data_IF_674120072846
#
_entry.id   IF_674120072846
#
_cell.length_a   1.000
_cell.length_b   1.000
_cell.length_c   1.000
_cell.angle_alpha   90.00
_cell.angle_beta   90.00
_cell.angle_gamma   90.00
#
_symmetry.space_group_name_H-M   'P 1'
#
loop_
_entity.id
_entity.type
_entity.pdbx_description
1 polymer ?
#
# COMPACT_ATOMS: atom_id res chain seq x y z
N UNK A 1 -13.06 38.40 0.25
CA UNK A 1 -12.21 37.75 -0.68
C UNK A 1 -11.19 37.58 -0.01
N UNK A 2 -11.18 35.89 0.74
CA UNK A 2 -10.54 35.37 1.75
C UNK A 2 -9.03 35.32 1.64
N UNK A 3 -8.29 34.85 2.51
CA UNK A 3 -6.78 34.42 2.36
C UNK A 3 -6.73 33.46 1.32
N UNK A 4 -7.50 33.20 0.84
CA UNK A 4 -7.21 31.55 0.12
C UNK A 4 -7.11 32.11 -1.51
N UNK A 5 -7.60 33.58 -2.12
CA UNK A 5 -7.77 34.08 -3.18
C UNK A 5 -6.12 33.84 -3.98
N UNK A 6 -5.14 33.89 -2.70
CA UNK A 6 -3.51 34.17 -2.99
C UNK A 6 -2.93 32.85 -3.38
N UNK A 7 -3.80 31.81 -3.12
CA UNK A 7 -2.93 30.30 -2.74
C UNK A 7 -3.44 29.58 -4.55
N UNK A 8 -4.39 29.78 -4.51
CA UNK A 8 -4.81 29.32 -5.67
C UNK A 8 -4.28 29.73 -7.06
N UNK A 9 -3.55 31.13 -7.21
CA UNK A 9 -2.99 32.45 -7.87
C UNK A 9 -1.32 31.86 -8.06
N UNK A 10 -0.74 31.06 -7.20
CA UNK A 10 0.70 30.92 -7.53
C UNK A 10 1.03 29.69 -7.98
N UNK A 11 -0.37 28.29 -8.19
CA UNK A 11 -0.04 27.16 -9.14
C UNK A 11 -0.35 27.38 -10.59
N UNK A 12 0.14 28.50 -11.34
CA UNK A 12 0.01 28.48 -12.80
C UNK A 12 0.92 27.61 -13.86
N UNK A 13 1.72 26.39 -12.57
CA UNK A 13 2.45 25.37 -14.26
C UNK A 13 1.42 24.67 -14.36
N UNK A 14 0.51 24.66 -15.67
CA UNK A 14 -0.02 23.96 -16.50
C UNK A 14 1.09 23.08 -16.70
N UNK A 15 1.00 22.03 -16.22
CA UNK A 15 1.92 20.44 -16.62
C UNK A 15 0.38 19.88 -17.53
N UNK A 16 0.97 19.31 -18.44
CA UNK A 16 0.50 19.11 -19.67
C UNK A 16 0.29 17.66 -19.70
N UNK A 17 -0.49 17.22 -19.01
CA UNK A 17 -1.12 15.56 -18.85
C UNK A 17 -1.41 14.90 -19.79
N UNK A 18 -1.23 13.91 -20.41
CA UNK A 18 -1.12 13.07 -21.83
C UNK A 18 -2.81 12.34 -21.00
N UNK A 19 -2.91 11.71 -19.55
CA UNK A 19 -4.01 11.00 -18.97
C UNK A 19 -5.05 12.55 -18.34
N UNK A 20 -6.33 11.77 -18.20
CA UNK A 20 -7.19 12.57 -17.50
C UNK A 20 -7.01 12.23 -16.20
N UNK A 21 -6.39 12.95 -14.87
CA UNK A 21 -6.51 12.83 -13.62
C UNK A 21 -7.03 13.80 -13.07
N UNK A 22 -7.79 14.51 -13.69
CA UNK A 22 -8.66 15.72 -12.81
C UNK A 22 -10.31 15.81 -13.06
N UNK A 23 -10.30 14.36 -13.74
CA UNK A 23 -12.42 14.21 -13.31
C UNK A 23 -11.99 12.61 -12.93
N UNK A 24 -12.67 12.57 -12.03
CA UNK A 24 -13.27 11.62 -11.38
C UNK A 24 -14.84 10.87 -11.73
N UNK A 25 -15.11 9.86 -11.19
CA UNK A 25 -16.39 9.39 -11.30
C UNK A 25 -16.50 9.26 -9.78
N UNK A 26 -18.34 9.70 -9.22
CA UNK A 26 -18.71 8.70 -7.91
C UNK A 26 -19.10 7.56 -7.84
N UNK A 27 -18.09 6.94 -7.18
CA UNK A 27 -18.28 5.50 -7.05
C UNK A 27 -19.64 4.32 -6.06
N UNK A 28 -20.71 5.49 -5.91
CA UNK A 28 -21.85 5.34 -5.35
C UNK A 28 -22.58 4.47 -6.35
N UNK A 29 -23.06 3.41 -6.01
CA UNK A 29 -23.88 2.49 -6.39
C UNK A 29 -23.29 1.36 -7.61
N UNK A 30 -21.63 1.85 -7.23
CA UNK A 30 -20.72 0.24 -8.01
C UNK A 30 -20.46 -0.69 -6.87
N UNK A 31 -20.24 -0.58 -5.79
CA UNK A 31 -20.18 -1.26 -4.75
C UNK A 31 -18.82 -0.58 -4.20
N UNK A 32 -18.33 0.62 -4.35
CA UNK A 32 -17.03 0.78 -3.75
C UNK A 32 -16.89 1.19 -1.87
N UNK A 33 -16.22 0.27 -1.35
CA UNK A 33 -16.39 0.31 0.07
C UNK A 33 -15.42 1.56 0.71
N UNK A 34 -14.81 2.35 0.19
CA UNK A 34 -14.89 3.97 0.77
C UNK A 34 -15.86 4.45 0.16
N UNK A 35 -16.66 4.39 -0.77
CA UNK A 35 -17.36 5.49 -0.88
C UNK A 35 -19.19 4.82 -0.68
N UNK A 36 -18.75 4.20 0.12
CA UNK A 36 -20.15 3.32 0.80
C UNK A 36 -19.97 4.49 2.59
N UNK A 37 -18.89 4.28 2.90
CA UNK A 37 -18.95 5.12 3.86
C UNK A 37 -19.77 6.27 4.36
N UNK A 38 -19.58 7.13 2.92
CA UNK A 38 -20.24 8.11 3.29
C UNK A 38 -21.77 8.56 2.50
N UNK A 39 -22.35 7.43 2.25
CA UNK A 39 -23.49 7.18 1.63
C UNK A 39 -24.49 8.09 2.60
N UNK A 40 -24.62 8.22 3.60
CA UNK A 40 -25.63 8.51 4.86
C UNK A 40 -25.00 9.59 5.40
N UNK A 41 -24.13 10.21 4.83
CA UNK A 41 -23.56 11.81 5.57
C UNK A 41 -24.43 13.00 4.94
N UNK A 42 -25.37 13.73 5.78
CA UNK A 42 -26.18 14.86 4.80
C UNK A 42 -25.11 15.81 4.04
N UNK A 43 -23.74 15.90 4.65
CA UNK A 43 -22.68 16.95 4.37
C UNK A 43 -22.02 16.36 3.40
N UNK A 44 -22.05 15.30 2.69
CA UNK A 44 -21.67 15.38 1.67
C UNK A 44 -22.13 15.84 0.38
N UNK A 45 -20.75 16.53 -0.54
CA UNK A 45 -21.56 16.89 -1.55
C UNK A 45 -20.43 16.62 -2.69
N UNK A 46 -20.79 17.73 -4.07
CA UNK A 46 -19.90 17.00 -5.03
C UNK A 46 -18.20 17.43 -4.82
N UNK A 47 -17.54 18.00 -3.78
CA UNK A 47 -16.57 18.65 -3.19
C UNK A 47 -15.99 17.12 -2.12
N UNK A 48 -16.79 16.18 -1.54
CA UNK A 48 -16.38 15.58 -1.14
C UNK A 48 -16.27 14.10 -1.48
N UNK A 49 -14.53 13.83 -1.31
CA UNK A 49 -14.65 12.43 -1.73
C UNK A 49 -13.64 11.75 -0.45
N UNK A 50 -13.58 10.07 -0.44
CA UNK A 50 -13.27 9.46 0.56
C UNK A 50 -11.23 9.46 0.28
N UNK A 51 -10.78 9.29 1.28
CA UNK A 51 -9.46 9.64 1.38
C UNK A 51 -8.78 8.37 2.21
N UNK A 52 -9.91 7.42 2.64
CA UNK A 52 -9.84 6.39 3.14
C UNK A 52 -9.33 4.97 1.97
N UNK A 53 -8.84 3.79 2.32
CA UNK A 53 -8.95 2.68 1.84
C UNK A 53 -7.46 3.08 0.66
N UNK A 54 -6.68 2.30 0.17
CA UNK A 54 -6.18 2.26 -0.57
C UNK A 54 -6.52 1.98 -1.59
N UNK A 55 -6.84 2.51 -2.61
CA UNK A 55 -7.19 2.99 -3.93
C UNK A 55 -7.01 4.44 -4.22
N UNK A 56 -7.38 4.59 -5.68
CA UNK A 56 -6.92 5.44 -6.31
C UNK A 56 -8.37 6.06 -7.11
N UNK A 57 -8.53 7.50 -7.01
CA UNK A 57 -9.94 8.16 -7.93
C UNK A 57 -9.59 8.22 -9.34
N UNK A 58 -8.27 8.06 -9.65
CA UNK A 58 -7.89 7.81 -11.01
C UNK A 58 -8.78 7.08 -12.23
N UNK A 59 -8.76 7.16 -13.21
CA UNK A 59 -9.19 5.81 -13.97
C UNK A 59 -7.97 5.72 -14.60
N UNK A 60 -7.88 4.36 -15.40
CA UNK A 60 -6.95 3.26 -15.49
C UNK A 60 -6.57 4.18 -16.70
N UNK A 61 -5.52 3.72 -17.05
CA UNK A 61 -4.93 3.97 -18.35
C UNK A 61 -5.28 3.80 -19.92
N UNK A 62 -5.65 4.55 -20.42
CA UNK A 62 -6.21 4.24 -21.64
C UNK A 62 -5.92 2.83 -22.20
N UNK A 63 -4.58 2.72 -22.37
CA UNK A 63 -4.15 1.32 -22.65
C UNK A 63 -4.70 -0.15 -22.56
N UNK A 64 -5.19 0.37 -21.30
CA UNK A 64 -4.97 -0.76 -20.17
C UNK A 64 -6.74 -1.08 -20.32
N UNK A 65 -7.84 0.18 -20.36
CA UNK A 65 -9.04 -0.24 -20.64
C UNK A 65 -9.42 -0.37 -22.32
N UNK A 66 -8.58 -0.01 -23.21
CA UNK A 66 -9.20 -0.27 -24.22
C UNK A 66 -8.45 -1.79 -24.64
N UNK A 67 -7.47 -1.99 -24.42
CA UNK A 67 -6.93 -3.78 -24.51
C UNK A 67 -8.03 -4.33 -23.74
N UNK A 68 -7.99 -4.09 -22.68
CA UNK A 68 -8.93 -5.05 -21.89
C UNK A 68 -10.36 -5.15 -22.87
N UNK A 69 -10.97 -4.07 -23.27
CA UNK A 69 -12.09 -4.12 -24.26
C UNK A 69 -12.14 -5.55 -25.27
N UNK A 70 -10.91 -4.82 -26.07
CA UNK A 70 -10.65 -5.53 -26.98
C UNK A 70 -10.57 -6.93 -26.86
N UNK A 71 -10.01 -7.60 -25.62
CA UNK A 71 -9.90 -8.97 -25.05
C UNK A 71 -11.09 -9.71 -25.08
N UNK A 72 -11.82 -9.19 -24.21
CA UNK A 72 -13.24 -9.58 -24.30
C UNK A 72 -13.78 -9.54 -25.68
N UNK A 73 -13.80 -8.43 -26.34
CA UNK A 73 -14.48 -8.79 -27.82
C UNK A 73 -13.59 -9.87 -29.38
N UNK A 74 -12.22 -10.24 -28.86
CA UNK A 74 -11.72 -11.16 -29.22
C UNK A 74 -11.88 -12.42 -28.67
N UNK A 75 -12.62 -12.78 -27.66
CA UNK A 75 -11.36 -13.90 -26.61
C UNK A 75 -13.02 -14.55 -26.27
N UNK A 76 -13.10 -16.10 -26.18
CA UNK A 76 -13.87 -17.17 -25.24
C UNK A 76 -13.63 -16.50 -23.82
N UNK A 77 -14.33 -15.97 -22.47
CA UNK A 77 -13.75 -16.12 -20.88
C UNK A 77 -13.97 -16.84 -20.58
N UNK A 78 -13.33 -18.92 -21.00
CA UNK A 78 -13.11 -20.00 -20.19
C UNK A 78 -12.07 -20.02 -19.51
N UNK A 79 -12.35 -21.44 -18.78
CA UNK A 79 -11.27 -21.68 -17.91
C UNK A 79 -9.86 -21.57 -18.23
N UNK A 80 -9.22 -20.58 -17.84
CA UNK A 80 -7.84 -20.14 -18.25
C UNK A 80 -6.98 -20.20 -17.01
N UNK A 81 -5.41 -20.80 -17.29
CA UNK A 81 -4.41 -20.39 -16.33
C UNK A 81 -3.60 -18.89 -17.02
N UNK A 82 -2.67 -19.15 -16.76
CA UNK A 82 -1.17 -18.32 -16.83
C UNK A 82 -0.88 -18.21 -18.17
N UNK A 83 -0.31 -17.21 -19.36
CA UNK A 83 0.33 -17.80 -20.16
C UNK A 83 1.43 -16.82 -20.42
N UNK A 84 2.19 -17.15 -21.53
CA UNK A 84 3.73 -16.76 -21.54
C UNK A 84 3.86 -15.51 -21.68
N UNK A 85 3.32 -14.75 -22.04
CA UNK A 85 3.12 -13.15 -22.45
C UNK A 85 2.70 -12.43 -21.57
N UNK A 86 1.92 -13.11 -19.91
CA UNK A 86 1.80 -12.73 -19.10
C UNK A 86 3.35 -12.56 -18.03
N UNK A 87 3.37 -13.86 -18.24
CA UNK A 87 4.43 -14.72 -17.66
C UNK A 87 6.08 -13.39 -17.46
N UNK A 88 6.25 -13.49 -19.05
CA UNK A 88 7.41 -12.50 -19.62
C UNK A 88 7.09 -10.98 -19.04
N UNK A 89 5.80 -10.75 -19.42
CA UNK A 89 5.47 -8.85 -18.34
C UNK A 89 5.76 -9.04 -17.19
N UNK A 90 5.50 -9.88 -16.64
CA UNK A 90 5.77 -9.92 -14.75
C UNK A 90 7.47 -9.81 -14.46
N UNK A 91 7.98 -10.88 -15.25
CA UNK A 91 9.45 -10.60 -15.45
C UNK A 91 10.25 -9.87 -15.48
N UNK A 92 9.86 -8.95 -16.56
CA UNK A 92 10.27 -8.06 -17.56
C UNK A 92 10.44 -6.28 -16.49
N UNK A 93 8.90 -6.77 -16.01
CA UNK A 93 9.03 -5.49 -15.18
C UNK A 93 9.56 -5.58 -13.90
N UNK A 94 10.12 -6.47 -12.64
CA UNK A 94 10.54 -6.59 -12.25
C UNK A 94 12.08 -6.19 -11.99
N UNK A 95 12.67 -7.27 -13.40
CA UNK A 95 13.78 -6.70 -13.85
C UNK A 95 14.15 -5.51 -14.16
N UNK A 96 13.22 -4.85 -14.72
CA UNK A 96 13.52 -2.99 -15.58
C UNK A 96 13.40 -2.15 -13.97
N UNK A 97 12.40 -2.43 -13.00
CA UNK A 97 12.06 -1.28 -12.19
C UNK A 97 12.39 -1.72 -10.97
N UNK A 98 12.91 -2.54 -10.40
CA UNK A 98 13.68 -3.51 -8.87
C UNK A 98 14.84 -4.10 -9.18
N UNK A 99 15.37 -4.00 -10.48
CA UNK A 99 16.70 -5.03 -10.67
C UNK A 99 16.62 -6.49 -9.88
N UNK A 100 15.51 -6.82 -10.10
CA UNK A 100 14.86 -8.04 -9.58
C UNK A 100 15.18 -9.15 -10.75
N UNK A 101 15.92 -9.97 -10.91
CA UNK A 101 16.07 -10.91 -12.08
C UNK A 101 14.72 -12.24 -11.41
N UNK A 102 13.82 -12.24 -12.10
CA UNK A 102 12.85 -13.55 -12.11
C UNK A 102 13.26 -14.96 -13.00
N UNK A 103 13.21 -15.73 -12.42
CA UNK A 103 12.68 -17.04 -13.40
C UNK A 103 11.28 -17.43 -13.28
N UNK A 104 10.69 -17.57 -14.29
CA UNK A 104 9.44 -17.47 -14.35
C UNK A 104 8.99 -19.04 -13.54
N UNK A 105 9.43 -19.91 -13.37
CA UNK A 105 9.27 -20.82 -12.39
C UNK A 105 8.75 -20.49 -11.02
N UNK A 106 9.44 -19.52 -10.50
CA UNK A 106 9.03 -19.01 -9.22
C UNK A 106 7.64 -18.60 -9.04
N UNK A 107 7.25 -18.16 -10.57
CA UNK A 107 5.70 -17.14 -10.43
C UNK A 107 5.13 -18.05 -9.97
N UNK A 108 4.02 -17.81 -8.52
CA UNK A 108 2.47 -18.53 -8.16
C UNK A 108 1.74 -17.22 -8.35
N UNK A 109 0.66 -17.35 -9.01
CA UNK A 109 -0.57 -16.35 -8.95
C UNK A 109 -1.09 -16.88 -7.50
N UNK A 110 -1.95 -15.67 -7.14
CA UNK A 110 -2.69 -15.87 -6.06
C UNK A 110 -3.81 -14.47 -5.85
N UNK A 111 -5.48 -14.05 -5.65
CA UNK A 111 -6.15 -13.89 -5.64
C UNK A 111 -5.89 -11.80 -5.25
N UNK A 112 -4.49 -11.82 -4.54
CA UNK A 112 -4.34 -11.01 -3.78
C UNK A 112 -2.72 -11.04 -3.18
N UNK A 113 -2.28 -9.92 -2.64
CA UNK A 113 -0.78 -10.30 -1.52
C UNK A 113 -1.92 -10.58 -0.49
N UNK A 114 -2.90 -10.45 0.03
CA UNK A 114 -3.39 -10.75 1.60
C UNK A 114 -3.51 -12.25 1.54
N UNK A 115 -4.04 -12.53 0.45
CA UNK A 115 -4.21 -14.15 0.42
C UNK A 115 -2.92 -15.05 0.22
N UNK A 116 -1.88 -14.31 -0.30
CA UNK A 116 -0.20 -14.87 -0.23
C UNK A 116 0.08 -14.59 1.01
N UNK A 117 0.24 -13.39 2.21
CA UNK A 117 0.61 -13.71 3.43
C UNK A 117 -0.28 -14.90 4.17
N UNK A 118 -1.59 -14.73 4.15
CA UNK A 118 -2.37 -15.99 4.90
C UNK A 118 -1.81 -17.10 4.39
N UNK A 119 -1.54 -17.81 3.11
CA UNK A 119 -1.61 -19.06 2.62
C UNK A 119 0.51 -19.39 3.60
N UNK A 120 0.88 -18.17 3.26
CA UNK A 120 2.37 -18.43 3.81
C UNK A 120 2.07 -18.64 5.25
N UNK A 121 1.70 -18.03 6.21
CA UNK A 121 1.23 -18.15 7.47
C UNK A 121 0.92 -19.47 7.63
N UNK A 122 -0.36 -19.95 7.06
CA UNK A 122 -0.61 -21.48 6.94
C UNK A 122 0.06 -22.44 6.55
N UNK A 123 0.65 -22.45 5.86
CA UNK A 123 2.03 -23.44 5.26
C UNK A 123 2.64 -23.32 5.72
N UNK A 124 3.38 -22.49 6.28
CA UNK A 124 5.34 -22.16 7.06
C UNK A 124 5.27 -22.15 8.71
N UNK A 125 3.70 -22.23 8.80
CA UNK A 125 3.84 -22.04 10.40
C UNK A 125 2.77 -22.79 10.98
N UNK A 126 2.87 -23.35 12.80
CA UNK A 126 2.05 -23.87 13.39
C UNK A 126 1.09 -23.26 13.99
N UNK A 127 -0.47 -23.70 14.66
CA UNK A 127 -0.80 -22.94 15.79
C UNK A 127 -0.22 -23.05 16.65
N UNK A 128 -0.08 -21.65 17.94
CA UNK A 128 0.88 -21.28 18.58
C UNK A 128 2.42 -20.44 17.99
N UNK A 129 2.99 -20.84 16.79
CA UNK A 129 4.22 -20.28 16.34
C UNK A 129 4.22 -18.49 16.20
N UNK A 130 5.08 -17.90 16.56
CA UNK A 130 5.52 -16.11 16.84
C UNK A 130 5.30 -16.16 15.09
N UNK A 131 4.87 -15.38 14.66
CA UNK A 131 4.65 -13.87 13.67
C UNK A 131 4.87 -12.83 13.86
N UNK A 132 6.49 -12.00 13.32
CA UNK A 132 6.73 -11.23 13.83
C UNK A 132 6.11 -9.71 12.57
N UNK A 133 5.85 -8.82 13.32
CA UNK A 133 5.34 -7.09 13.01
C UNK A 133 6.29 -6.34 13.21
N UNK A 134 6.63 -5.37 12.09
CA UNK A 134 7.07 -4.10 13.04
C UNK A 134 5.94 -2.84 12.73
N UNK A 135 5.18 -2.74 13.61
CA UNK A 135 4.06 -2.27 13.93
C UNK A 135 4.72 -0.25 14.27
N UNK A 136 3.78 0.52 14.00
CA UNK A 136 2.34 0.32 13.27
C UNK A 136 2.32 -0.30 11.80
N UNK A 137 1.21 -1.26 11.16
CA UNK A 137 1.42 -2.09 10.14
C UNK A 137 -0.27 -1.95 9.38
N UNK A 138 -0.20 -2.46 8.29
CA UNK A 138 -1.93 -2.89 7.72
C UNK A 138 -1.80 -4.04 7.93
N UNK A 139 -3.20 -3.37 8.68
CA UNK A 139 -3.97 -4.69 10.10
C UNK A 139 -4.70 -5.97 9.36
N UNK A 140 -4.71 -5.92 8.23
CA UNK A 140 -5.00 -7.66 7.41
C UNK A 140 -3.59 -8.04 7.74
N UNK A 141 -2.32 -8.03 8.16
CA UNK A 141 -1.36 -8.74 8.62
C UNK A 141 -1.74 -9.11 10.26
N UNK A 142 -2.34 -8.41 11.22
CA UNK A 142 -2.49 -8.90 12.54
C UNK A 142 -3.60 -10.55 12.13
N UNK A 143 -4.79 -9.96 11.42
CA UNK A 143 -5.96 -10.74 10.84
C UNK A 143 -5.44 -12.18 10.45
N UNK A 144 -4.30 -12.33 9.43
CA UNK A 144 -3.54 -13.37 8.58
C UNK A 144 -3.03 -13.61 10.11
N UNK A 145 -2.18 -13.63 11.41
CA UNK A 145 -1.96 -14.23 12.06
C UNK A 145 -2.93 -14.45 13.13
N UNK A 146 -3.88 -14.06 13.72
CA UNK A 146 -4.79 -14.17 14.68
C UNK A 146 -5.95 -15.09 14.48
N UNK A 147 -6.24 -14.91 12.99
CA UNK A 147 -7.26 -15.87 12.59
C UNK A 147 -7.05 -17.72 12.55
N UNK A 148 -5.66 -17.82 12.44
CA UNK A 148 -4.87 -18.55 11.86
C UNK A 148 -4.89 -19.25 13.20
N UNK A 149 -5.04 -18.65 14.22
CA UNK A 149 -4.56 -18.94 15.94
C UNK A 149 -2.99 -19.17 16.13
N UNK A 150 -2.20 -18.11 15.04
CA UNK A 150 -0.35 -17.85 15.90
C UNK A 150 -0.29 -16.68 16.63
N UNK A 151 0.53 -16.55 17.28
CA UNK A 151 1.05 -15.92 18.05
C UNK A 151 1.58 -14.68 17.30
N UNK A 152 1.28 -13.19 17.47
CA UNK A 152 1.63 -11.87 17.18
C UNK A 152 2.97 -11.89 18.33
N UNK A 153 4.09 -11.45 17.38
CA UNK A 153 5.40 -10.54 17.64
C UNK A 153 5.43 -9.46 17.64
N UNK A 154 5.00 -8.53 17.81
CA UNK A 154 5.38 -6.90 18.07
C UNK A 154 6.53 -6.79 17.94
N UNK A 155 7.03 -5.90 16.84
CA UNK A 155 8.37 -5.25 17.21
C UNK A 155 7.93 -3.32 16.74
N UNK A 156 7.60 -2.61 17.97
CA UNK A 156 7.18 -1.26 17.95
C UNK A 156 8.09 -0.54 17.10
N UNK A 157 8.53 -0.06 15.61
CA UNK A 157 9.27 0.88 15.47
C UNK A 157 9.18 2.23 15.93
N UNK A 158 10.17 2.78 16.20
CA UNK A 158 10.42 4.17 16.81
C UNK A 158 10.50 5.03 15.64
N UNK A 159 9.43 6.19 15.98
CA UNK A 159 9.64 7.11 15.80
C UNK A 159 10.52 8.34 15.82
N UNK A 160 10.85 8.77 14.86
CA UNK A 160 11.86 10.09 14.93
C UNK A 160 11.96 11.18 14.69
N UNK A 161 10.55 11.76 14.60
CA UNK A 161 9.61 12.34 13.95
C UNK A 161 9.70 13.01 13.03
N UNK A 162 10.19 12.37 12.00
CA UNK A 162 10.86 12.40 10.17
C UNK A 162 9.82 10.59 9.98
N UNK A 163 10.38 9.96 10.07
CA UNK A 163 10.54 8.59 9.47
C UNK A 163 10.40 7.83 11.19
N UNK A 164 10.58 6.42 10.72
CA UNK A 164 10.85 5.27 11.75
C UNK A 164 11.51 4.42 11.50
N UNK A 165 12.08 3.79 12.69
CA UNK A 165 13.57 3.31 12.88
C UNK A 165 12.96 1.83 13.32
N UNK A 166 14.26 1.00 13.40
CA UNK A 166 13.78 -0.83 13.65
C UNK A 166 14.32 -0.71 15.20
N UNK A 167 13.89 -0.98 15.90
CA UNK A 167 14.53 -1.27 17.61
C UNK A 167 15.19 -2.70 17.21
N UNK A 168 16.27 -2.30 16.74
CA UNK A 168 17.40 -3.89 16.46
C UNK A 168 17.17 -4.97 18.00
N UNK A 169 17.71 -4.07 18.73
CA UNK A 169 17.79 -4.90 19.93
C UNK A 169 16.95 -5.90 20.36
N UNK A 170 15.67 -5.08 20.14
CA UNK A 170 14.16 -5.85 20.56
C UNK A 170 14.52 -6.78 19.08
N UNK A 171 14.02 -6.42 17.95
CA UNK A 171 13.69 -7.19 16.71
C UNK A 171 14.95 -8.73 17.03
N UNK A 172 16.27 -8.45 17.29
CA UNK A 172 17.25 -9.69 17.76
C UNK A 172 16.65 -10.19 18.95
N UNK A 173 16.16 -9.77 20.14
CA UNK A 173 15.87 -10.47 21.23
C UNK A 173 14.51 -11.52 20.85
N UNK A 174 13.59 -10.96 19.67
CA UNK A 174 12.44 -11.39 19.52
C UNK A 174 12.96 -13.12 18.50
N UNK A 175 13.49 -12.63 17.50
CA UNK A 175 14.16 -13.36 16.75
C UNK A 175 14.86 -14.86 17.20
N UNK A 176 15.20 -14.14 18.40
CA UNK A 176 15.72 -15.56 19.14
C UNK A 176 14.68 -16.34 19.76
N UNK A 177 13.77 -16.36 19.89
CA UNK A 177 12.33 -17.19 20.60
C UNK A 177 12.48 -17.94 19.86
N UNK A 178 12.31 -19.70 20.49
CA UNK A 178 12.54 -20.54 19.73
C UNK A 178 10.93 -20.81 18.87
N UNK A 179 9.61 -20.47 19.39
CA UNK A 179 8.65 -20.30 19.14
C UNK A 179 8.63 -19.19 17.74
N UNK A 180 9.05 -17.95 17.22
CA UNK A 180 9.19 -17.72 16.63
C UNK A 180 9.70 -18.11 15.20
N UNK A 181 8.71 -18.07 13.67
CA UNK A 181 8.98 -18.46 12.81
C UNK A 181 8.73 -17.67 11.48
N UNK A 182 7.98 -16.93 11.58
CA UNK A 182 7.87 -15.48 10.36
C UNK A 182 8.02 -14.50 10.56
N UNK A 183 8.75 -13.70 9.85
CA UNK A 183 8.59 -11.85 10.00
C UNK A 183 7.43 -11.85 7.97
N UNK A 184 6.58 -11.25 8.67
CA UNK A 184 6.17 -10.78 7.54
C UNK A 184 6.10 -8.76 7.56
N UNK A 185 7.19 -8.71 6.32
CA UNK A 185 8.23 -7.36 6.36
C UNK A 185 6.78 -6.82 5.14
N UNK A 186 6.77 -5.55 5.57
CA UNK A 186 6.00 -4.60 4.62
C UNK A 186 6.61 -3.60 4.36
N UNK A 187 7.13 -4.08 2.64
CA UNK A 187 8.23 -3.09 2.06
C UNK A 187 7.60 -2.37 0.51
N UNK A 188 7.25 -1.04 0.40
CA UNK A 188 7.25 0.20 1.39
C UNK A 188 6.58 -0.22 2.47
N UNK A 189 6.87 0.21 3.87
CA UNK A 189 6.02 0.43 4.83
C UNK A 189 5.15 0.76 5.27
N UNK A 190 3.59 0.58 5.17
CA UNK A 190 2.14 0.91 5.35
C UNK A 190 1.65 0.98 6.92
N UNK A 191 1.58 1.95 7.41
CA UNK A 191 1.00 3.10 7.03
C UNK A 191 2.12 4.27 6.97
N UNK A 192 3.55 4.13 7.12
CA UNK A 192 4.67 5.11 7.44
C UNK A 192 4.85 5.74 6.16
N UNK A 193 4.82 4.86 4.75
CA UNK A 193 5.31 5.49 3.64
C UNK A 193 6.66 5.38 3.58
N UNK A 194 7.28 4.55 4.66
CA UNK A 194 8.84 4.77 4.24
C UNK A 194 9.35 3.36 3.49
N UNK A 195 10.53 3.76 2.63
CA UNK A 195 11.45 2.60 2.14
C UNK A 195 12.71 2.03 3.37
N UNK A 196 12.74 0.86 3.02
CA UNK A 196 13.90 0.34 4.10
C UNK A 196 15.26 -0.09 3.04
N UNK A 197 16.60 0.42 3.83
CA UNK A 197 17.53 1.04 2.84
C UNK A 197 18.26 -0.78 2.79
N UNK A 198 19.22 -0.80 2.07
CA UNK A 198 19.53 -2.48 1.54
C UNK A 198 20.54 -2.54 2.62
N UNK A 199 21.20 -1.77 3.52
CA UNK A 199 21.53 -2.17 4.97
C UNK A 199 20.90 -2.82 5.99
N UNK A 200 19.78 -1.73 6.03
CA UNK A 200 18.32 -2.91 7.08
C UNK A 200 17.49 -4.13 6.40
N UNK A 201 17.69 -4.02 5.08
CA UNK A 201 17.53 -5.28 4.47
C UNK A 201 18.39 -6.72 5.11
N UNK A 202 19.56 -6.19 4.75
CA UNK A 202 20.60 -7.01 5.02
C UNK A 202 20.41 -7.65 6.18
N UNK A 203 20.57 -6.25 7.12
CA UNK A 203 20.69 -6.97 8.63
C UNK A 203 19.26 -7.89 9.58
N UNK A 204 18.17 -7.22 8.50
CA UNK A 204 16.70 -8.13 8.35
C UNK A 204 17.17 -9.32 8.19
N UNK A 205 17.70 -9.75 7.22
CA UNK A 205 18.30 -11.05 6.21
C UNK A 205 18.80 -11.80 7.37
N UNK A 206 20.00 -11.00 7.61
CA UNK A 206 21.36 -11.88 8.50
C UNK A 206 20.57 -12.32 9.66
N UNK A 207 19.39 -11.70 10.52
CA UNK A 207 18.57 -12.02 11.57
C UNK A 207 18.52 -13.23 11.40
N UNK A 208 17.25 -12.87 10.36
CA UNK A 208 15.91 -13.94 10.03
C UNK A 208 17.05 -15.44 9.69
N UNK A 209 17.71 -15.36 8.87
CA UNK A 209 18.70 -16.83 8.39
C UNK A 209 19.27 -17.39 9.77
N UNK A 210 19.91 -16.50 10.58
CA UNK A 210 20.24 -17.05 12.09
C UNK A 210 19.34 -18.07 12.83
N UNK A 211 18.68 -17.53 12.85
CA UNK A 211 17.55 -18.21 13.33
C UNK A 211 16.30 -18.94 12.89
N UNK A 212 16.58 -18.99 11.73
CA UNK A 212 15.21 -20.21 10.57
C UNK A 212 14.10 -19.35 10.38
N UNK A 213 14.04 -17.99 10.52
CA UNK A 213 12.40 -17.45 10.37
C UNK A 213 12.21 -16.50 8.95
N UNK A 214 11.43 -17.73 8.26
CA UNK A 214 10.91 -17.24 6.87
C UNK A 214 10.53 -15.77 6.82
N UNK A 215 10.96 -15.54 5.67
CA UNK A 215 10.16 -13.86 5.56
C UNK A 215 9.48 -13.81 4.25
N UNK A 216 8.16 -13.33 4.52
CA UNK A 216 7.34 -12.76 3.80
C UNK A 216 7.31 -11.01 3.30
N UNK A 217 7.64 -10.97 2.38
CA UNK A 217 7.86 -9.48 1.70
C UNK A 217 6.79 -9.33 0.88
N UNK A 218 5.76 -8.34 2.02
CA UNK A 218 4.51 -7.85 0.96
C UNK A 218 4.85 -6.39 0.62
N UNK A 219 5.67 -6.53 -0.88
CA UNK A 219 6.23 -5.68 -1.76
C UNK A 219 5.10 -5.02 -2.37
N UNK A 220 3.76 -4.85 -2.48
CA UNK A 220 2.44 -4.45 -3.28
C UNK A 220 2.76 -3.03 -3.63
N UNK A 221 3.67 -1.92 -2.54
CA UNK A 221 3.78 -0.60 -2.98
C UNK A 221 4.94 -0.51 -3.62
N UNK A 222 6.00 -1.27 -4.07
CA UNK A 222 6.75 -1.14 -4.90
C UNK A 222 7.43 -0.38 -5.71
N UNK A 223 6.73 -0.08 -6.77
CA UNK A 223 6.61 0.81 -7.94
C UNK A 223 6.06 1.84 -7.48
N UNK A 224 5.32 2.51 -6.87
CA UNK A 224 4.97 3.75 -5.67
C UNK A 224 6.29 4.59 -5.05
N UNK A 225 6.70 4.99 -5.87
CA UNK A 225 8.07 5.48 -4.77
C UNK A 225 7.85 6.92 -5.31
N UNK A 226 8.56 8.11 -4.26
CA UNK A 226 8.44 9.65 -4.43
C UNK A 226 9.84 9.81 -4.81
N UNK A 227 9.82 10.81 -5.87
CA UNK A 227 11.10 11.28 -6.60
C UNK A 227 12.27 11.80 -5.43
N UNK A 228 13.44 11.39 -5.67
CA UNK A 228 14.27 11.11 -4.73
C UNK A 228 14.76 9.92 -4.08
N UNK A 229 13.95 9.28 -4.06
CA UNK A 229 13.89 7.59 -3.57
C UNK A 229 13.78 6.30 -4.55
N UNK A 230 14.38 5.28 -3.83
CA UNK A 230 14.90 4.12 -4.47
C UNK A 230 14.05 2.89 -3.98
N UNK A 231 13.38 1.69 -4.43
CA UNK A 231 12.89 0.57 -3.77
C UNK A 231 14.05 -0.26 -3.93
N UNK A 232 13.98 -0.86 -2.49
CA UNK A 232 15.25 -2.28 -2.82
C UNK A 232 14.20 -3.33 -2.75
N UNK A 233 14.03 -4.80 -3.28
CA UNK A 233 13.39 -5.77 -3.36
C UNK A 233 14.47 -6.41 -2.27
N UNK A 234 13.59 -6.98 -1.47
CA UNK A 234 14.09 -8.27 -0.94
C UNK A 234 14.87 -9.41 -1.24
N UNK A 235 13.93 -9.42 -2.49
CA UNK A 235 14.83 -10.96 -3.08
C UNK A 235 16.17 -10.42 -3.97
N UNK A 236 16.59 -9.13 -3.92
CA UNK A 236 17.67 -8.93 -4.45
C UNK A 236 18.99 -8.88 -3.20
N UNK A 237 18.80 -8.82 -2.05
CA UNK A 237 19.78 -8.78 -0.74
C UNK A 237 21.07 -10.16 -1.06
N UNK A 238 20.42 -11.12 -1.05
CA UNK A 238 21.27 -12.27 -1.04
C UNK A 238 20.57 -13.13 -2.00
N UNK A 239 21.55 -14.46 -2.35
CA UNK A 239 20.70 -15.96 -2.93
C UNK A 239 20.26 -16.71 -1.22
N UNK A 240 21.29 -16.58 -0.41
CA UNK A 240 20.82 -17.01 0.82
C UNK A 240 19.02 -16.28 1.14
N UNK A 241 19.02 -15.40 1.06
CA UNK A 241 17.46 -14.50 1.77
C UNK A 241 16.39 -14.74 0.89
N UNK A 242 16.87 -14.80 -0.77
CA UNK A 242 15.49 -15.17 -1.95
C UNK A 242 15.63 -16.46 -1.56
N UNK A 243 16.36 -17.28 -1.45
CA UNK A 243 16.21 -19.06 -1.40
C UNK A 243 14.81 -19.15 0.02
N UNK A 244 15.10 -18.25 0.89
CA UNK A 244 14.56 -18.13 2.20
C UNK A 244 13.33 -17.29 2.77
N UNK A 245 12.89 -16.83 1.27
CA UNK A 245 11.68 -15.73 1.10
C UNK A 245 10.52 -16.10 0.51
N UNK A 246 9.46 -15.24 0.90
CA UNK A 246 8.55 -15.02 -0.31
C UNK A 246 8.28 -13.88 -0.70
N UNK A 247 8.29 -13.16 -1.71
CA UNK A 247 8.10 -11.79 -2.25
C UNK A 247 6.71 -11.50 -2.66
N UNK A 248 6.23 -11.08 -2.22
CA UNK A 248 4.71 -10.65 -3.00
C UNK A 248 4.43 -9.04 -3.52
N UNK A 249 4.12 -9.45 -4.84
CA UNK A 249 4.00 -7.90 -5.79
C UNK A 249 2.73 -7.98 -6.25
N UNK A 250 1.77 -6.94 -6.67
CA UNK A 250 0.79 -7.33 -7.59
C UNK A 250 0.40 -5.55 -8.28
N UNK A 251 -0.31 -5.61 -9.46
CA UNK A 251 -0.31 -4.39 -10.21
C UNK A 251 -1.66 -3.69 -9.56
N UNK A 252 -2.21 -4.30 -8.72
CA UNK A 252 -3.16 -3.74 -7.77
C UNK A 252 -3.30 -2.31 -7.28
N UNK A 253 -2.20 -2.03 -6.59
CA UNK A 253 -1.56 -0.69 -5.92
C UNK A 253 -1.47 0.13 -6.82
N UNK A 254 -0.15 -0.32 -7.93
CA UNK A 254 0.78 0.55 -8.91
C UNK A 254 -0.41 1.45 -10.14
N UNK A 255 -1.08 0.32 -10.68
CA UNK A 255 -2.20 0.35 -11.42
C UNK A 255 -4.24 0.49 -11.28
N UNK A 256 -4.00 0.81 -10.20
CA UNK A 256 -5.43 0.53 -10.13
C UNK A 256 -6.11 -0.37 -10.45
N UNK A 257 -5.90 -1.65 -9.87
CA UNK A 257 -6.36 -2.88 -10.48
C UNK A 257 -6.84 -3.14 -9.28
N UNK A 258 -6.87 -3.27 -7.93
CA UNK A 258 -7.33 -4.22 -6.79
C UNK A 258 -8.38 -4.71 -7.22
N UNK A 259 -9.74 -4.67 -7.89
CA UNK A 259 -10.85 -5.02 -8.41
C UNK A 259 -10.68 -6.36 -9.19
N UNK A 260 -9.28 -6.62 -9.87
CA UNK A 260 -9.18 -7.78 -10.49
C UNK A 260 -8.58 -8.75 -10.20
N UNK A 261 -8.44 -8.41 -8.83
CA UNK A 261 -8.01 -9.64 -7.67
C UNK A 261 -6.62 -10.58 -8.29
N UNK A 262 -5.79 -10.37 -8.39
CA UNK A 262 -4.42 -11.21 -8.85
C UNK A 262 -3.33 -10.08 -8.10
N UNK A 263 -2.07 -11.08 -7.59
CA UNK A 263 -0.91 -11.11 -7.08
C UNK A 263 0.04 -11.69 -7.64
N UNK A 264 1.17 -11.39 -7.75
CA UNK A 264 2.30 -12.02 -8.24
C UNK A 264 3.55 -12.73 -6.91
N UNK A 265 3.35 -13.72 -6.78
CA UNK A 265 4.37 -14.44 -5.74
C UNK A 265 5.42 -15.15 -6.15
N UNK A 266 6.61 -14.63 -6.07
CA UNK A 266 7.60 -15.54 -6.41
C UNK A 266 8.51 -15.68 -5.12
N UNK A 267 8.79 -17.84 -5.13
CA UNK A 267 8.93 -18.51 -4.16
C UNK A 267 9.92 -19.33 -5.21
N UNK A 268 11.64 -18.79 -4.80
CA UNK A 268 12.61 -19.16 -5.63
C UNK A 268 13.14 -20.84 -5.32
N UNK A 269 12.88 -20.77 -3.49
CA UNK A 269 12.92 -22.37 -3.24
C UNK A 269 11.89 -23.18 -3.72
N UNK A 270 12.06 -24.36 -4.46
CA UNK A 270 11.42 -25.26 -5.07
C UNK A 270 10.18 -25.95 -3.79
N UNK A 271 10.83 -26.43 -2.48
CA UNK A 271 10.26 -27.04 -1.65
C UNK A 271 9.10 -26.11 -1.12
N UNK A 272 9.32 -24.69 -0.64
CA UNK A 272 8.89 -24.02 -0.24
C UNK A 272 7.42 -23.57 -1.34
N UNK A 273 8.01 -23.22 -2.86
CA UNK A 273 6.59 -23.17 -3.76
C UNK A 273 5.81 -24.09 -4.04
N UNK A 274 6.12 -25.45 -3.49
CA UNK A 274 5.36 -26.53 -3.36
C UNK A 274 4.74 -26.49 -1.91
N UNK A 275 4.90 -26.50 -0.85
CA UNK A 275 4.73 -26.33 0.11
C UNK A 275 3.27 -25.35 -0.01
N UNK A 276 3.85 -24.00 -0.64
CA UNK A 276 2.65 -22.69 -0.78
C UNK A 276 1.62 -23.24 -1.68
N UNK A 277 1.83 -23.73 -2.64
CA UNK A 277 0.99 -24.53 -3.47
C UNK A 277 -0.25 -25.60 -2.92
N UNK A 278 0.66 -26.38 -1.86
CA UNK A 278 -0.18 -27.70 -1.61
C UNK A 278 -1.30 -26.86 -0.45
N UNK A 279 -1.17 -26.04 -0.07
CA UNK A 279 -1.83 -25.10 0.94
C UNK A 279 -2.91 -23.74 0.36
N UNK A 280 -2.53 -23.60 -0.86
CA UNK A 280 -3.79 -23.01 -1.94
C UNK A 280 -4.92 -23.90 -2.27
N UNK A 281 -4.32 -25.04 -2.32
CA UNK A 281 -5.54 -26.37 -3.22
C UNK A 281 -5.93 -26.73 -1.81
N UNK A 282 -5.91 -26.71 -0.72
CA UNK A 282 -6.71 -26.62 0.80
C UNK A 282 -7.95 -25.84 0.74
N UNK A 283 -7.30 -24.44 -0.19
CA UNK A 283 -8.62 -23.30 0.06
C UNK A 283 -9.61 -23.24 -1.53
N UNK A 284 -8.95 -24.40 -2.60
CA UNK A 284 -9.28 -24.23 -3.58
C UNK A 284 -8.63 -23.33 -4.61
N UNK A 285 -8.33 -21.85 -4.00
CA UNK A 285 -7.65 -21.62 -5.11
C UNK A 285 -6.50 -21.38 -5.99
N UNK A 286 -7.24 -22.33 -6.96
CA UNK A 286 -6.52 -22.84 -8.43
C UNK A 286 -5.86 -21.98 -9.38
N UNK A 287 -6.87 -20.58 -9.63
CA UNK A 287 -6.30 -20.32 -10.81
C UNK A 287 -7.29 -18.42 -10.76
N UNK A 288 -6.39 -17.63 -10.86
CA UNK A 288 -6.98 -16.11 -11.04
C UNK A 288 -7.84 -15.85 -12.22
N UNK A 289 -8.86 -15.05 -12.58
CA UNK A 289 -9.64 -14.34 -13.63
C UNK A 289 -8.91 -14.47 -14.88
N UNK A 290 -8.57 -14.80 -16.03
CA UNK A 290 -8.44 -14.34 -16.96
C UNK A 290 -8.19 -13.21 -17.58
N UNK A 291 -9.00 -12.55 -17.12
CA UNK A 291 -9.03 -10.54 -17.12
C UNK A 291 -8.42 -10.28 -16.32
N UNK A 292 -7.93 -11.03 -15.22
CA UNK A 292 -6.56 -10.08 -14.20
C UNK A 292 -5.16 -10.78 -14.79
N UNK A 293 -5.28 -11.54 -15.56
CA UNK A 293 -3.63 -11.69 -16.55
C UNK A 293 -3.57 -10.73 -16.88
N UNK A 294 -4.60 -10.60 -18.07
CA UNK A 294 -4.34 -9.67 -19.12
C UNK A 294 -4.55 -7.76 -18.68
N UNK A 295 -4.85 -8.02 -18.08
CA UNK A 295 -5.03 -6.15 -16.94
C UNK A 295 -3.61 -6.46 -16.72
N UNK A 296 -3.13 -7.23 -15.97
CA UNK A 296 -1.81 -7.23 -15.40
C UNK A 296 -1.10 -7.33 -16.20
N UNK A 297 -1.34 -7.69 -17.88
CA UNK A 297 0.12 -7.86 -18.90
C UNK A 297 0.20 -6.76 -19.64
N UNK A 298 -1.46 -5.69 -19.85
CA UNK A 298 -1.51 -4.83 -20.19
C UNK A 298 -0.87 -3.12 -19.11
N UNK A 299 -1.07 -3.29 -18.00
CA UNK A 299 -0.60 -2.42 -17.29
C UNK A 299 0.92 -2.71 -17.05
N UNK A 300 2.13 -3.46 -17.01
CA UNK A 300 3.40 -3.76 -17.29
C UNK A 300 3.92 -3.39 -18.24
N UNK A 301 2.93 -3.57 -19.59
CA UNK A 301 3.97 -3.18 -20.77
C UNK A 301 3.65 -2.01 -21.29
N UNK A 302 2.23 -1.30 -20.77
CA UNK A 302 1.84 -0.22 -21.34
C UNK A 302 1.32 0.87 -20.29
N UNK A 303 1.05 0.74 -18.67
CA UNK A 303 1.24 1.85 -18.01
C UNK A 303 2.18 2.81 -17.47
N UNK A 304 3.33 2.89 -17.86
CA UNK A 304 4.51 3.20 -16.96
C UNK A 304 4.42 4.98 -17.14
N UNK A 305 3.73 5.04 -18.58
CA UNK A 305 3.84 6.73 -18.72
C UNK A 305 2.19 7.31 -17.35
N UNK A 306 1.65 6.57 -17.67
CA UNK A 306 0.37 6.73 -16.99
C UNK A 306 0.79 6.99 -14.98
N UNK A 307 1.87 6.06 -14.73
CA UNK A 307 2.07 5.73 -13.66
C UNK A 307 3.06 6.89 -13.08
N UNK A 308 3.42 7.64 -14.24
CA UNK A 308 4.92 8.43 -14.18
C UNK A 308 3.92 9.82 -13.81
N UNK A 309 2.81 10.02 -14.09
CA UNK A 309 2.05 11.25 -14.02
C UNK A 309 0.85 11.04 -12.65
N UNK A 310 1.16 9.89 -12.83
CA UNK A 310 0.00 9.85 -10.99
C UNK A 310 1.07 10.19 -9.72
N UNK A 311 2.54 9.67 -10.16
CA UNK A 311 3.60 10.08 -9.00
C UNK A 311 3.53 11.20 -9.11
N UNK A 312 3.65 12.14 -10.20
CA UNK A 312 3.44 13.52 -9.78
C UNK A 312 2.75 14.37 -9.67
N UNK A 313 1.50 13.89 -9.67
CA UNK A 313 -0.01 14.28 -8.72
C UNK A 313 0.41 13.93 -7.31
N UNK A 314 0.55 12.68 -6.93
CA UNK A 314 0.68 12.45 -5.46
C UNK A 314 1.33 13.31 -4.97
N UNK A 315 3.14 13.48 -5.64
CA UNK A 315 4.01 14.98 -5.39
C UNK A 315 3.51 16.24 -4.83
N UNK A 316 2.91 16.46 -5.85
CA UNK A 316 2.25 17.66 -5.77
C UNK A 316 0.77 17.73 -4.25
N UNK A 317 -0.10 16.80 -4.65
CA UNK A 317 -0.57 16.71 -3.37
C UNK A 317 -0.07 16.83 -1.94
N UNK A 318 0.74 15.74 -2.00
CA UNK A 318 1.99 15.85 -1.07
C UNK A 318 2.35 17.09 -0.83
N UNK A 319 2.73 18.12 -1.21
CA UNK A 319 3.65 19.55 -0.90
C UNK A 319 2.42 20.51 -0.79
N UNK A 320 1.17 20.22 -1.15
CA UNK A 320 -0.14 21.27 -0.89
C UNK A 320 -0.17 21.14 0.83
N UNK A 321 -0.44 19.44 0.70
CA UNK A 321 -0.75 19.47 2.44
C UNK A 321 0.70 19.56 3.65
N UNK A 322 1.92 19.52 2.91
CA UNK A 322 2.76 19.86 3.65
C UNK A 322 2.82 21.39 4.13
N UNK A 323 2.69 22.37 2.95
CA UNK A 323 3.15 24.06 2.93
C UNK A 323 1.55 24.08 4.27
N UNK A 324 0.58 23.61 3.96
CA UNK A 324 -0.60 23.96 4.90
C UNK A 324 -0.61 23.73 5.67
N UNK A 325 -0.15 22.34 6.50
CA UNK A 325 0.08 21.98 7.99
C UNK A 325 0.86 22.79 8.33
N UNK A 326 1.83 23.52 7.57
CA UNK A 326 3.31 24.46 7.77
C UNK A 326 2.90 25.33 8.35
N UNK A 327 1.63 25.85 7.42
CA UNK A 327 1.30 27.70 8.22
C UNK A 327 0.38 27.63 9.18
N UNK A 328 -0.63 26.16 9.26
CA UNK A 328 -1.80 26.35 9.90
C UNK A 328 -1.77 25.55 11.23
N UNK A 329 -0.56 24.25 10.88
CA UNK A 329 -1.25 23.37 12.16
C UNK A 329 0.38 22.79 12.00
N UNK A 330 1.26 23.48 12.46
CA UNK A 330 3.10 22.98 13.00
C UNK A 330 3.04 22.21 13.54
N UNK A 331 2.13 21.81 14.76
CA UNK A 331 2.42 20.99 15.56
C UNK A 331 1.81 19.75 15.20
N UNK A 332 1.17 19.53 14.08
CA UNK A 332 0.72 18.16 13.37
C UNK A 332 1.98 17.85 12.73
N UNK A 333 2.63 16.86 12.95
CA UNK A 333 3.97 16.16 12.56
C UNK A 333 3.52 15.39 10.96
N UNK A 334 4.28 15.40 10.11
CA UNK A 334 3.87 14.64 8.80
C UNK A 334 5.14 13.81 8.78
N UNK A 335 5.19 12.29 8.59
CA UNK A 335 5.92 11.38 8.31
C UNK A 335 6.04 11.49 6.94
N UNK A 336 7.79 11.26 6.67
CA UNK A 336 8.11 11.87 5.35
C UNK A 336 7.59 10.73 4.19
N UNK A 337 7.18 11.16 3.25
CA UNK A 337 6.64 10.03 2.32
C UNK A 337 7.56 9.48 1.77
N UNK A 338 7.88 8.49 1.48
CA UNK A 338 9.46 8.38 0.25
C UNK A 338 8.70 7.32 -0.50
N UNK A 339 7.67 6.43 -0.23
CA UNK A 339 6.92 5.34 -1.02
C UNK A 339 5.49 5.79 -0.72
N UNK A 340 4.41 4.65 -1.45
CA UNK A 340 2.84 4.68 -1.41
C UNK A 340 2.46 6.03 -2.02
N UNK A 341 1.31 6.15 -1.69
CA UNK A 341 0.04 7.25 -2.06
C UNK A 341 -0.42 7.42 -0.84
N UNK A 342 0.25 7.43 0.47
CA UNK A 342 -0.58 7.31 1.91
C UNK A 342 0.21 8.00 2.70
N UNK A 343 -0.28 9.36 3.13
CA UNK A 343 0.57 10.13 4.18
C UNK A 343 -0.11 9.96 5.66
N UNK A 344 1.21 9.79 6.48
CA UNK A 344 0.79 9.48 7.59
C UNK A 344 1.41 10.86 8.34
N UNK A 345 -0.53 11.16 9.45
CA UNK A 345 -0.18 12.40 10.01
C UNK A 345 -0.73 12.22 11.68
N UNK A 346 0.41 13.02 12.52
CA UNK A 346 0.27 12.66 14.02
C UNK A 346 -0.30 13.68 14.63
N UNK A 347 -1.82 13.58 14.70
CA UNK A 347 -2.63 14.62 15.34
C UNK A 347 -2.60 14.69 16.98
N UNK A 348 -1.81 14.04 17.75
CA UNK A 348 -1.38 13.65 19.07
C UNK A 348 -1.14 14.98 20.20
N UNK A 349 -0.47 16.04 19.33
CA UNK A 349 -0.60 17.71 19.67
C UNK A 349 -1.39 17.85 20.09
N UNK A 350 -3.27 17.59 19.78
CA UNK A 350 -3.80 18.22 19.74
C UNK A 350 -4.75 17.60 21.02
N UNK A 351 -4.38 16.33 21.83
CA UNK A 351 -4.88 15.63 22.76
C UNK A 351 -6.21 15.24 22.78
N UNK A 352 -6.92 14.89 21.67
CA UNK A 352 -8.23 14.60 21.35
C UNK A 352 -7.72 12.82 21.66
N UNK A 353 -8.66 12.12 21.83
CA UNK A 353 -9.07 10.38 22.07
C UNK A 353 -9.35 10.39 20.44
N UNK A 354 -8.99 8.71 20.11
CA UNK A 354 -9.30 8.47 18.66
C UNK A 354 -10.25 8.96 18.68
N UNK A 355 -11.37 8.55 19.21
CA UNK A 355 -13.07 8.69 18.94
C UNK A 355 -13.53 10.20 18.09
N UNK A 356 -12.88 11.02 19.26
CA UNK A 356 -12.74 13.04 19.11
C UNK A 356 -12.17 13.27 17.61
N UNK A 357 -11.36 12.42 17.49
CA UNK A 357 -10.54 12.94 16.48
C UNK A 357 -11.36 12.24 14.88
N UNK A 358 -11.86 11.26 15.44
CA UNK A 358 -13.15 10.66 13.96
C UNK A 358 -13.90 11.09 14.10
N UNK A 359 -14.76 11.44 14.66
CA UNK A 359 -15.81 12.37 14.93
C UNK A 359 -15.48 13.28 14.30
N UNK A 360 -14.67 14.78 14.50
CA UNK A 360 -13.80 15.42 14.24
C UNK A 360 -13.91 15.55 12.40
N UNK A 361 -13.01 14.53 12.19
CA UNK A 361 -13.36 14.62 10.59
C UNK A 361 -14.14 13.83 10.07
N UNK A 362 -14.85 12.85 10.83
CA UNK A 362 -16.26 12.38 9.90
C UNK A 362 -17.23 13.30 9.84
N UNK A 363 -17.46 13.95 10.76
CA UNK A 363 -18.99 14.37 10.97
C UNK A 363 -18.92 16.09 11.34
N UNK A 364 -17.66 16.88 11.50
CA UNK A 364 -17.51 18.25 11.37
C UNK A 364 -16.44 18.64 10.36
N UNK A 365 -15.87 17.43 9.56
CA UNK A 365 -14.94 18.05 8.62
C UNK A 365 -15.15 17.42 7.34
N UNK A 366 -16.23 16.08 7.33
CA UNK A 366 -16.33 15.96 5.92
C UNK A 366 -15.23 14.92 5.75
N UNK A 367 -13.86 14.75 6.57
CA UNK A 367 -13.08 13.56 5.75
C UNK A 367 -13.17 12.66 6.55
N UNK A 368 -12.71 11.90 5.14
CA UNK A 368 -12.76 9.87 5.53
C UNK A 368 -11.48 9.29 4.97
N UNK A 369 -10.73 9.84 6.46
CA UNK A 369 -9.20 9.04 6.67
C UNK A 369 -9.38 7.61 7.34
N UNK A 370 -8.12 6.83 6.86
CA UNK A 370 -8.13 5.87 7.32
C UNK A 370 -7.64 5.79 8.78
N UNK A 371 -8.18 5.98 10.17
CA UNK A 371 -7.92 6.01 11.25
C UNK A 371 -6.80 5.12 11.97
N UNK A 372 -5.82 6.26 12.43
CA UNK A 372 -4.37 5.38 12.64
C UNK A 372 -4.61 3.88 13.88
N UNK A 373 -5.74 4.33 14.62
CA UNK A 373 -5.80 3.05 15.89
C UNK A 373 -5.74 1.73 14.93
N UNK A 374 -6.33 1.38 14.08
CA UNK A 374 -6.73 0.47 13.23
C UNK A 374 -5.39 -0.33 12.26
N UNK A 375 -4.16 0.64 12.26
CA UNK A 375 -3.29 -0.24 12.54
C UNK A 375 -1.76 -0.57 13.77
N UNK A 376 -2.66 -0.71 14.95
CA UNK A 376 -2.40 -0.80 15.99
C UNK A 376 -2.17 -0.13 17.14
N UNK A 377 -1.79 -0.28 18.12
CA UNK A 377 -1.72 0.52 19.16
C UNK A 377 -0.80 2.18 18.99
N UNK A 378 0.19 1.81 18.20
CA UNK A 378 1.58 2.48 18.13
C UNK A 378 0.63 3.76 16.72
N UNK A 379 -0.65 3.64 16.43
CA UNK A 379 -1.08 4.28 15.30
C UNK A 379 -2.33 5.16 15.80
N UNK A 380 -2.38 5.28 17.04
CA UNK A 380 -3.65 5.67 18.05
C UNK A 380 -2.85 7.34 18.10
N UNK A 381 -4.10 8.45 17.70
CA UNK A 381 -3.90 9.63 17.31
C UNK A 381 -3.68 9.89 16.04
N UNK A 382 -3.22 9.26 15.37
CA UNK A 382 -2.83 9.00 13.63
C UNK A 382 -3.57 9.02 12.36
N UNK A 383 -3.76 9.45 11.91
CA UNK A 383 -4.54 9.46 10.32
C UNK A 383 -3.63 9.21 9.29
N UNK A 384 -3.91 8.20 7.92
CA UNK A 384 -3.83 8.07 7.36
C UNK A 384 -4.33 8.60 6.24
N UNK A 385 -3.75 9.81 5.21
CA UNK A 385 -4.32 10.22 4.17
C UNK A 385 -4.08 9.56 2.77
N UNK A 386 -4.72 9.28 2.15
CA UNK A 386 -5.13 9.02 0.47
C UNK A 386 -4.99 9.99 -0.50
N UNK A 387 -3.54 10.19 -1.06
CA UNK A 387 -3.26 11.75 -1.73
C UNK A 387 -3.50 11.00 -3.45
N UNK A 388 -4.23 9.76 -3.61
CA UNK A 388 -4.42 9.80 -5.05
C UNK A 388 -5.21 9.66 -5.72
N UNK A 389 -5.49 11.37 -5.55
CA UNK A 389 -6.68 11.75 -6.48
C UNK A 389 -6.54 13.30 -7.14
N UNK A 390 -7.36 13.78 -7.55
CA UNK A 390 -7.12 15.06 -8.65
C UNK A 390 -6.98 15.92 -7.11
N UNK A 391 -5.97 17.14 -7.58
CA UNK A 391 -5.49 18.28 -7.04
C UNK A 391 -6.88 19.26 -5.60
N UNK A 392 -8.16 19.72 -7.24
CA UNK A 392 -8.95 20.31 -6.34
C UNK A 392 -9.58 19.47 -5.47
N UNK A 393 -9.35 18.18 -5.05
CA UNK A 393 -10.17 17.55 -3.89
C UNK A 393 -9.31 17.60 -2.39
N UNK A 394 -7.93 18.02 -2.39
CA UNK A 394 -6.91 18.12 -1.57
C UNK A 394 -7.54 19.58 -1.32
N UNK A 395 -7.69 20.19 -1.82
CA UNK A 395 -7.71 22.06 -1.66
C UNK A 395 -9.33 22.23 -0.99
N UNK A 396 -10.12 21.22 -1.19
CA UNK A 396 -11.40 21.63 -0.70
C UNK A 396 -11.58 20.66 0.80
N UNK A 397 -10.40 19.74 1.06
CA UNK A 397 -10.44 18.78 2.41
C UNK A 397 -9.67 19.41 2.97
N UNK A 398 -8.56 20.36 2.49
CA UNK A 398 -7.69 21.31 3.32
C UNK A 398 -8.48 22.34 3.87
N UNK A 399 -10.10 23.09 3.25
CA UNK A 399 -10.29 24.33 3.78
C UNK A 399 -11.74 23.63 4.76
N UNK A 400 -11.68 22.38 4.39
CA UNK A 400 -13.28 21.37 5.89
C UNK A 400 -12.31 21.41 6.63
N UNK A 401 -10.83 20.96 6.84
CA UNK A 401 -9.88 20.30 7.79
C UNK A 401 -9.62 21.58 8.26
N UNK A 402 -9.65 23.13 8.06
CA UNK A 402 -8.94 24.35 8.80
C UNK A 402 -10.66 24.85 9.53
N UNK A 403 -11.81 24.40 8.79
CA UNK A 403 -13.02 25.31 9.52
C UNK A 403 -12.92 23.99 10.84
N UNK A 404 -12.72 22.65 10.89
CA UNK A 404 -12.82 21.89 11.89
C UNK A 404 -11.79 21.91 13.19
N UNK A 405 -11.02 22.56 13.13
CA UNK A 405 -9.61 22.42 13.95
C UNK A 405 -8.83 23.45 13.96
N UNK A 406 -9.98 24.76 13.49
CA UNK A 406 -9.44 26.39 13.97
C UNK A 406 -8.91 26.65 14.91
N UNK A 407 -9.76 26.30 15.98
CA UNK A 407 -8.95 26.37 17.69
C UNK A 407 -7.72 25.87 17.72
N UNK A 408 -7.03 24.79 16.95
CA UNK A 408 -5.65 24.54 17.32
C UNK A 408 -4.84 25.20 16.16
N UNK A 409 -5.28 26.25 15.32
CA UNK A 409 -4.68 26.77 14.32
C UNK A 409 -3.78 28.35 14.38
N UNK A 410 -2.66 28.51 13.89
CA UNK A 410 -1.59 29.14 15.13
C UNK A 410 -1.89 30.69 13.81
N UNK A 411 -2.98 30.52 13.02
CA UNK A 411 -2.80 31.71 12.01
C UNK A 411 -4.25 32.09 12.13
#
# INVERSE_FOLDING_TARGET
MGVWGNMIIKMKEVYFMKYDLENINARFGIGSQKWQEMKNNPLVDEKVIPFSVADMEFKLAPEITEGLKKFIDDNILGYAGTNKKYRESVCKWQQKHHDFTVDEKWLVETHSVVNAFFTAVKAFTQKGDGVMLFTPVYYPMYKAIEINQRKLVEIPLINNGITYDIDWDLFTKKAKAIDTKMLILCSPHNPCGRIWTREELTKISEICLANDILVVADEIHADLIMPGFKHVSYGTISKEALEHSIICTAPSKTFNLAGMQLSNVFIANENYRNLFKAEQATDADFACSILSYEACRLAYEYGEEWLTEVINIIDINKKIIMDFMQEYFPQVKITQLQATYLLWLDFRAFNLTNEELEMRNRQKACLYFDEGYIFGKAGSGFERWNLACPTKYIHWALERLYQAYKEFAVK
#
